data_IF_890673733134
#
_entry.id   IF_890673733134
#
_cell.length_a   1.000
_cell.length_b   1.000
_cell.length_c   1.000
_cell.angle_alpha   90.00
_cell.angle_beta   90.00
_cell.angle_gamma   90.00
#
_symmetry.space_group_name_H-M   'P 1'
#
loop_
_entity.id
_entity.type
_entity.pdbx_description
1 polymer ?
#
# COMPACT_ATOMS: atom_id res chain seq x y z
N UNK A 1 -14.12 17.79 -1.21
CA UNK A 1 -13.73 16.45 -0.95
C UNK A 1 -14.35 15.67 -1.72
N UNK A 2 -13.91 14.70 -2.28
CA UNK A 2 -14.43 13.59 -2.73
C UNK A 2 -14.07 12.25 -2.19
N UNK A 3 -15.05 11.73 -1.07
CA UNK A 3 -14.66 10.19 -0.42
C UNK A 3 -14.94 9.06 -1.01
N UNK A 4 -14.19 8.42 -1.52
CA UNK A 4 -13.96 6.51 -1.94
C UNK A 4 -14.20 5.60 -0.55
N UNK A 5 -15.64 4.84 -1.50
CA UNK A 5 -15.67 4.01 -0.39
C UNK A 5 -15.35 2.50 -1.34
N UNK A 6 -14.16 1.84 -0.74
CA UNK A 6 -13.77 0.82 -1.77
C UNK A 6 -14.18 -0.38 -1.01
N UNK A 7 -15.09 -1.20 -1.37
CA UNK A 7 -15.63 -3.02 -1.19
C UNK A 7 -14.20 -3.49 -1.14
N UNK A 8 -14.34 -4.70 -0.30
CA UNK A 8 -13.03 -5.29 -0.59
C UNK A 8 -13.59 -6.68 0.17
N UNK A 9 -13.68 -8.25 -0.78
CA UNK A 9 -13.69 -9.55 -0.19
C UNK A 9 -12.58 -9.59 0.67
N UNK A 10 -11.34 -9.07 1.13
CA UNK A 10 -10.78 -8.99 1.98
C UNK A 10 -11.04 -8.02 3.38
N UNK A 11 -10.57 -8.03 4.58
CA UNK A 11 -10.59 -6.76 5.56
C UNK A 11 -9.65 -6.54 5.76
N UNK A 12 -8.74 -6.58 5.00
CA UNK A 12 -7.09 -6.04 5.23
C UNK A 12 -7.11 -4.70 4.44
N UNK A 13 -7.08 -3.52 5.02
CA UNK A 13 -7.12 -2.20 4.16
C UNK A 13 -6.44 -1.69 5.40
N UNK A 14 -5.16 -0.57 4.84
CA UNK A 14 -4.78 0.67 5.81
C UNK A 14 -4.70 2.17 4.93
N UNK A 15 -4.82 2.73 5.24
CA UNK A 15 -4.61 4.52 4.60
C UNK A 15 -3.46 4.89 5.52
N UNK A 16 -2.41 5.75 4.31
CA UNK A 16 -1.26 6.03 4.48
C UNK A 16 -1.77 7.56 5.58
N UNK A 17 -0.60 7.62 6.80
CA UNK A 17 -0.91 9.17 7.52
C UNK A 17 -0.08 9.82 6.37
N UNK A 18 0.25 11.30 6.95
CA UNK A 18 0.72 12.34 6.00
C UNK A 18 2.09 12.20 5.76
N UNK A 19 2.79 11.07 6.42
CA UNK A 19 4.06 10.67 6.25
C UNK A 19 4.36 9.61 4.97
N UNK A 20 3.56 8.88 4.76
CA UNK A 20 3.15 7.63 4.18
C UNK A 20 3.05 6.51 5.18
N UNK A 21 3.15 6.27 6.72
CA UNK A 21 3.26 5.62 7.06
C UNK A 21 1.54 4.61 7.33
N UNK A 22 1.49 3.82 7.03
CA UNK A 22 0.52 2.68 7.69
C UNK A 22 0.92 1.63 8.52
N UNK A 23 -0.21 0.88 9.24
CA UNK A 23 -0.36 -0.22 9.36
C UNK A 23 -1.26 -1.15 9.27
N UNK A 24 -1.30 -2.32 9.11
CA UNK A 24 -2.34 -3.42 8.95
C UNK A 24 -2.32 -4.50 9.48
N UNK A 25 -3.31 -4.71 10.92
CA UNK A 25 -3.08 -5.38 11.78
C UNK A 25 -3.32 -6.99 11.89
N UNK A 26 -2.95 -7.91 12.51
CA UNK A 26 -3.60 -9.11 12.19
C UNK A 26 -3.50 -10.16 10.93
N UNK A 27 -2.36 -9.54 9.90
CA UNK A 27 -1.82 -10.46 8.55
C UNK A 27 -1.44 -11.63 9.05
N UNK A 28 -2.22 -12.99 8.03
CA UNK A 28 -2.07 -14.14 8.52
C UNK A 28 -0.25 -14.09 8.13
N UNK A 29 0.11 -15.06 8.49
CA UNK A 29 1.78 -15.34 8.08
C UNK A 29 2.23 -15.80 6.04
N UNK A 30 2.44 -15.53 5.83
CA UNK A 30 2.67 -16.12 4.38
C UNK A 30 3.35 -14.64 3.16
N UNK A 31 2.88 -15.57 1.51
CA UNK A 31 3.00 -14.29 0.85
C UNK A 31 1.53 -13.64 0.65
N UNK A 32 1.98 -12.62 0.53
CA UNK A 32 0.47 -11.76 0.10
C UNK A 32 0.93 -10.69 -0.93
N UNK A 33 0.00 -10.59 -1.74
CA UNK A 33 -0.55 -9.43 -2.89
C UNK A 33 -1.06 -8.13 -2.20
N UNK A 34 -0.25 -7.16 -2.13
CA UNK A 34 -1.15 -5.97 -1.90
C UNK A 34 -1.52 -4.99 -3.14
N UNK A 35 -2.52 -3.88 -3.29
CA UNK A 35 -2.67 -3.26 -4.47
C UNK A 35 -2.09 -1.65 -3.80
N UNK A 36 -1.62 -1.05 -4.46
CA UNK A 36 -1.42 0.41 -4.08
C UNK A 36 -2.47 1.06 -5.01
N UNK A 37 -3.10 2.05 -4.42
CA UNK A 37 -3.65 2.99 -4.96
C UNK A 37 -4.27 4.30 -4.47
N UNK A 38 -4.50 5.73 -5.16
CA UNK A 38 -4.68 6.43 -4.37
C UNK A 38 -5.89 7.62 -5.31
N UNK A 39 -6.77 8.41 -4.73
CA UNK A 39 -7.55 8.96 -5.50
C UNK A 39 -7.18 9.70 -6.20
N UNK A 40 -6.13 10.54 -6.29
CA UNK A 40 -5.99 11.33 -7.92
C UNK A 40 -5.07 10.35 -8.63
N UNK A 41 -4.28 9.53 -8.28
CA UNK A 41 -3.71 9.13 -9.14
C UNK A 41 -3.73 7.51 -9.65
N UNK A 42 -4.69 6.92 -9.23
CA UNK A 42 -5.45 5.56 -9.39
C UNK A 42 -3.89 4.46 -8.78
N UNK A 43 -3.72 3.70 -9.70
CA UNK A 43 -3.05 2.27 -8.94
C UNK A 43 -1.58 2.73 -9.20
N UNK A 44 -1.00 2.96 -8.07
CA UNK A 44 0.31 3.37 -8.15
C UNK A 44 1.60 2.38 -8.89
N UNK A 45 1.69 2.61 -10.09
CA UNK A 45 2.79 1.85 -10.87
C UNK A 45 4.29 2.29 -10.37
N UNK A 46 4.94 1.34 -10.45
CA UNK A 46 6.54 1.50 -10.46
C UNK A 46 7.00 1.96 -9.34
N UNK A 47 6.47 2.23 -8.30
CA UNK A 47 6.43 3.20 -6.89
C UNK A 47 7.12 2.36 -6.05
N UNK A 48 8.79 2.93 -5.34
CA UNK A 48 9.00 2.12 -4.21
C UNK A 48 8.51 1.81 -3.54
N UNK A 49 8.55 0.43 -2.58
CA UNK A 49 7.66 0.05 -1.50
C UNK A 49 8.61 -0.46 -0.54
N UNK A 50 8.92 -0.30 0.15
CA UNK A 50 9.71 -0.90 1.59
C UNK A 50 11.25 -1.30 0.48
N UNK A 51 11.72 -2.52 0.31
CA UNK A 51 12.98 -2.84 -0.16
C UNK A 51 12.25 -3.57 -1.79
N UNK A 52 10.76 -3.30 -2.27
CA UNK A 52 10.14 -3.77 -3.61
C UNK A 52 10.03 -2.58 -4.31
N UNK A 53 9.10 -2.57 -5.39
CA UNK A 53 8.92 -2.12 -6.10
C UNK A 53 7.54 -2.49 -6.74
N UNK A 54 6.82 -1.69 -7.30
CA UNK A 54 5.28 -2.23 -7.63
C UNK A 54 5.46 -2.18 -8.99
N UNK A 55 4.32 -3.26 -9.11
CA UNK A 55 4.58 -3.62 -10.63
C UNK A 55 3.69 -2.61 -11.52
N UNK A 56 3.43 -3.02 -12.84
CA UNK A 56 3.09 -2.20 -13.88
C UNK A 56 1.43 -2.08 -13.72
N UNK A 57 0.73 -2.78 -12.70
CA UNK A 57 -0.42 -2.84 -12.10
C UNK A 57 -0.70 -2.01 -10.31
N UNK A 58 0.36 -1.77 -10.06
CA UNK A 58 0.66 -1.24 -8.76
C UNK A 58 0.60 -1.92 -7.34
N UNK A 59 0.92 -3.93 -7.95
CA UNK A 59 1.16 -4.70 -6.69
C UNK A 59 2.64 -4.94 -6.51
N UNK A 60 2.51 -5.13 -5.59
CA UNK A 60 3.69 -5.88 -4.09
C UNK A 60 3.16 -6.90 -3.66
N UNK A 61 4.28 -7.90 -3.89
CA UNK A 61 3.96 -9.29 -3.08
C UNK A 61 5.29 -9.42 -1.72
N UNK A 62 5.04 -9.12 -0.90
CA UNK A 62 5.54 -9.60 0.82
C UNK A 62 5.24 -11.17 1.26
N UNK A 63 6.40 -11.12 1.72
CA UNK A 63 6.58 -12.56 2.83
C UNK A 63 6.15 -11.72 3.93
N UNK A 64 5.41 -12.32 4.30
CA UNK A 64 4.86 -11.49 5.88
C UNK A 64 5.14 -12.97 6.71
N UNK A 65 6.43 -12.82 8.24
CA UNK A 65 6.47 -13.96 8.78
C UNK A 65 5.31 -13.51 9.83
N UNK A 66 5.79 -14.67 11.01
CA UNK A 66 4.66 -14.74 12.29
C UNK A 66 5.31 -13.89 13.15
N UNK A 67 4.29 -12.82 13.42
CA UNK A 67 4.71 -11.74 14.23
C UNK A 67 5.35 -10.39 13.61
N UNK A 68 5.70 -10.95 12.65
CA UNK A 68 5.95 -9.20 12.03
C UNK A 68 4.74 -8.37 11.06
N UNK A 69 4.32 -7.83 12.09
CA UNK A 69 2.71 -6.92 11.70
C UNK A 69 3.29 -5.41 11.96
N UNK A 70 4.61 -4.99 11.58
CA UNK A 70 4.76 -3.75 10.87
C UNK A 70 5.34 -3.66 9.97
N UNK A 71 4.62 -3.29 9.00
CA UNK A 71 4.83 -3.21 7.67
C UNK A 71 5.25 -1.86 7.65
N UNK A 72 6.90 -1.74 7.81
CA UNK A 72 7.32 -0.50 8.24
C UNK A 72 7.15 0.22 6.68
N UNK A 73 6.80 1.54 6.81
CA UNK A 73 6.39 2.37 5.13
C UNK A 73 7.97 2.56 4.54
N UNK A 74 8.31 2.65 3.26
CA UNK A 74 9.31 3.71 2.95
C UNK A 74 8.48 4.48 2.60
N UNK A 75 8.78 5.89 2.76
CA UNK A 75 8.70 7.15 2.48
C UNK A 75 8.31 7.10 0.80
N UNK A 76 7.45 7.23 0.41
CA UNK A 76 6.49 7.39 -1.08
C UNK A 76 6.75 9.20 -1.21
N UNK A 77 7.47 9.27 -2.76
CA UNK A 77 7.97 10.64 -3.32
C UNK A 77 6.30 11.35 -3.53
N UNK A 78 6.31 12.42 -2.98
CA UNK A 78 4.75 13.67 -3.15
C UNK A 78 4.54 13.35 -4.71
N UNK A 79 6.02 13.76 -5.53
CA UNK A 79 5.48 13.79 -6.69
C UNK A 79 4.81 12.85 -7.47
N UNK A 80 4.35 11.72 -6.94
CA UNK A 80 3.77 10.36 -7.44
C UNK A 80 1.94 10.96 -7.14
N UNK A 81 1.68 11.98 -6.79
CA UNK A 81 0.79 12.14 -6.17
C UNK A 81 -0.16 13.92 -6.79
N UNK A 82 1.01 14.40 -7.33
CA UNK A 82 0.73 15.39 -8.31
C UNK A 82 0.55 15.49 -9.47
N UNK A 83 -0.56 15.35 -10.23
CA UNK A 83 -1.52 15.51 -11.51
C UNK A 83 -1.64 16.86 -11.27
N UNK A 84 -0.72 17.23 -12.41
CA UNK A 84 -1.45 19.23 -13.12
C UNK A 84 -2.93 19.52 -12.52
#
# INVERSE_FOLDING_TARGET
MRGYILLRDNPYMAASDRHGRFSVKHLPAGEHTFQLWHERSGYLRNVQFGSQQSDAKGRVTLIIGEGANEASVTRLDPALFENE
#
